data_IF_420017440785
#
_entry.id   IF_420017440785
#
_cell.length_a   1.000
_cell.length_b   1.000
_cell.length_c   1.000
_cell.angle_alpha   90.00
_cell.angle_beta   90.00
_cell.angle_gamma   90.00
#
_symmetry.space_group_name_H-M   'P 1'
#
loop_
_entity.id
_entity.type
_entity.pdbx_description
1 polymer ?
#
# COMPACT_ATOMS: atom_id res chain seq x y z
N UNK A 1 -3.15 8.66 -24.61
CA UNK A 1 -4.63 8.78 -23.91
C UNK A 1 -5.65 8.03 -24.60
N UNK A 2 -5.56 7.70 -26.17
CA UNK A 2 -7.08 7.52 -26.58
C UNK A 2 -6.66 5.74 -27.11
N UNK A 3 -5.18 4.99 -26.68
CA UNK A 3 -5.42 4.05 -26.68
C UNK A 3 -5.66 3.16 -24.92
N UNK A 4 -5.44 4.22 -23.98
CA UNK A 4 -6.10 3.49 -22.59
C UNK A 4 -7.58 4.13 -22.51
N UNK A 5 -8.10 4.78 -23.05
CA UNK A 5 -9.77 4.88 -23.74
C UNK A 5 -10.12 3.62 -24.37
N UNK A 6 -10.14 3.40 -25.32
CA UNK A 6 -10.51 2.59 -26.50
C UNK A 6 -10.03 1.38 -25.95
N UNK A 7 -9.15 0.77 -25.01
CA UNK A 7 -8.83 -0.01 -24.41
C UNK A 7 -10.06 -0.33 -23.31
N UNK A 8 -10.15 0.41 -22.56
CA UNK A 8 -11.22 0.70 -21.54
C UNK A 8 -12.46 0.30 -21.55
N UNK A 9 -13.05 0.76 -23.40
CA UNK A 9 -14.26 0.83 -23.84
C UNK A 9 -14.53 -0.59 -25.00
N UNK A 10 -13.64 -1.27 -25.07
CA UNK A 10 -13.05 -2.57 -25.58
C UNK A 10 -12.76 -2.21 -27.52
N UNK A 11 -12.45 -1.25 -27.76
CA UNK A 11 -12.27 -0.39 -28.72
C UNK A 11 -11.21 -1.31 -29.78
N UNK A 12 -9.68 -1.05 -28.45
CA UNK A 12 -8.96 -2.16 -28.89
C UNK A 12 -8.94 -3.37 -27.92
N UNK A 13 -8.43 -4.13 -28.60
CA UNK A 13 -8.53 -5.47 -28.33
C UNK A 13 -7.27 -5.95 -27.40
N UNK A 14 -7.47 -7.09 -26.24
CA UNK A 14 -6.08 -7.37 -25.52
C UNK A 14 -5.17 -7.57 -26.50
N UNK A 15 -4.92 -8.03 -27.28
CA UNK A 15 -3.60 -8.27 -28.56
C UNK A 15 -3.09 -7.33 -28.97
N UNK A 16 -3.73 -5.96 -29.31
CA UNK A 16 -3.11 -4.76 -29.24
C UNK A 16 -2.99 -4.11 -28.03
N UNK A 17 -3.55 -4.32 -26.94
CA UNK A 17 -2.83 -3.88 -25.86
C UNK A 17 -1.70 -4.47 -25.32
N UNK A 18 -1.53 -5.80 -25.17
CA UNK A 18 -0.48 -6.43 -24.72
C UNK A 18 0.88 -6.23 -26.28
N UNK A 19 0.53 -5.88 -27.27
CA UNK A 19 1.35 -5.57 -28.01
C UNK A 19 2.18 -4.52 -27.82
N UNK A 20 1.36 -2.95 -27.12
CA UNK A 20 1.45 -1.89 -26.34
C UNK A 20 2.26 -2.03 -25.45
N UNK A 21 2.08 -2.80 -24.31
CA UNK A 21 2.42 -3.24 -23.50
C UNK A 21 3.81 -3.70 -23.67
N UNK A 22 3.91 -4.69 -24.67
CA UNK A 22 5.57 -5.38 -24.67
C UNK A 22 6.38 -4.37 -25.37
N UNK A 23 5.89 -3.55 -26.23
CA UNK A 23 6.37 -1.66 -26.37
C UNK A 23 6.80 -1.41 -25.37
N UNK A 24 6.38 -1.05 -24.69
CA UNK A 24 6.76 -0.51 -23.27
C UNK A 24 8.21 -1.07 -22.39
N UNK A 25 7.82 -2.30 -22.49
CA UNK A 25 8.34 -2.84 -21.64
C UNK A 25 10.13 -3.23 -22.62
N UNK A 26 10.06 -2.84 -23.58
CA UNK A 26 11.02 -3.43 -24.26
C UNK A 26 11.92 -2.19 -24.52
N UNK A 27 11.35 -1.42 -24.71
CA UNK A 27 11.62 0.56 -24.97
C UNK A 27 11.45 1.40 -24.02
N UNK A 28 10.90 1.05 -22.84
CA UNK A 28 10.63 2.14 -21.60
C UNK A 28 9.24 3.21 -22.58
N UNK A 29 9.55 4.15 -21.87
CA UNK A 29 8.74 5.66 -21.95
C UNK A 29 9.24 6.60 -21.63
N UNK A 30 8.85 7.96 -22.33
CA UNK A 30 9.82 9.02 -21.46
C UNK A 30 8.47 9.02 -20.60
N UNK A 31 9.03 10.38 -19.59
CA UNK A 31 8.90 11.28 -18.50
C UNK A 31 7.12 11.47 -18.68
N UNK A 32 6.86 12.31 -20.15
CA UNK A 32 6.02 13.29 -20.19
C UNK A 32 5.07 11.58 -20.79
N UNK A 33 5.14 10.37 -21.21
CA UNK A 33 4.33 9.50 -21.86
C UNK A 33 3.96 8.86 -20.16
N UNK A 34 4.57 8.52 -19.77
CA UNK A 34 4.23 8.07 -18.32
C UNK A 34 3.34 8.50 -17.90
N UNK A 35 3.25 10.13 -17.77
CA UNK A 35 2.55 10.80 -17.19
C UNK A 35 1.30 10.94 -17.65
N UNK A 36 0.98 11.54 -19.13
CA UNK A 36 -0.02 11.36 -19.99
C UNK A 36 -0.70 9.54 -19.45
N UNK A 37 -0.05 8.58 -19.45
CA UNK A 37 -0.71 7.36 -19.54
C UNK A 37 -1.47 6.89 -18.47
N UNK A 38 -0.24 7.83 -17.04
CA UNK A 38 -1.59 7.73 -15.69
C UNK A 38 -2.61 8.48 -15.69
N UNK A 39 -2.72 9.82 -16.04
CA UNK A 39 -3.25 10.39 -16.44
C UNK A 39 -4.77 10.28 -16.92
N UNK A 40 -4.47 9.42 -17.62
CA UNK A 40 -5.44 8.94 -18.89
C UNK A 40 -6.47 7.34 -17.84
N UNK A 41 -5.65 6.68 -17.16
CA UNK A 41 -5.83 5.46 -15.85
C UNK A 41 -7.09 6.30 -14.71
N UNK A 42 -6.40 7.33 -15.02
CA UNK A 42 -7.13 8.38 -13.79
C UNK A 42 -8.21 8.60 -13.95
N UNK A 43 -8.48 9.16 -15.69
CA UNK A 43 -9.71 9.59 -15.82
C UNK A 43 -10.39 8.57 -16.25
N UNK A 44 -10.04 7.12 -16.97
CA UNK A 44 -10.87 6.10 -16.87
C UNK A 44 -12.16 5.93 -15.69
N UNK A 45 -11.70 6.60 -14.42
CA UNK A 45 -12.34 5.89 -13.24
C UNK A 45 -13.01 7.46 -12.46
N UNK A 46 -13.15 7.10 -11.51
CA UNK A 46 -13.46 7.67 -10.43
C UNK A 46 -12.89 8.51 -9.61
N UNK A 47 -12.74 9.52 -8.78
CA UNK A 47 -11.88 10.25 -7.93
C UNK A 47 -12.42 10.50 -6.91
N UNK A 48 -12.08 10.33 -5.31
CA UNK A 48 -12.16 10.08 -4.15
C UNK A 48 -11.57 11.66 -3.75
N UNK A 49 -12.47 12.29 -2.85
CA UNK A 49 -12.08 13.64 -2.53
C UNK A 49 -12.45 13.77 -0.88
N UNK A 50 -11.06 14.31 -0.48
CA UNK A 50 -11.41 14.51 1.38
C UNK A 50 -11.02 16.18 1.49
N UNK A 51 -11.02 16.80 0.44
CA UNK A 51 -11.48 18.00 1.08
C UNK A 51 -12.01 18.97 2.22
N UNK A 52 -13.16 18.28 2.69
CA UNK A 52 -14.51 18.33 3.58
C UNK A 52 -14.13 17.70 4.79
N UNK A 53 -13.31 17.00 4.61
CA UNK A 53 -13.22 15.91 5.88
C UNK A 53 -12.00 17.09 7.35
N UNK A 54 -11.90 18.17 6.88
CA UNK A 54 -11.12 19.10 7.97
C UNK A 54 -9.90 18.50 8.73
N UNK A 55 -9.18 17.45 7.91
CA UNK A 55 -8.05 16.98 8.24
C UNK A 55 -7.01 16.77 7.38
N UNK A 56 -5.71 16.72 7.84
CA UNK A 56 -4.84 16.50 6.55
C UNK A 56 -4.88 14.87 6.51
N UNK A 57 -4.71 14.54 5.42
CA UNK A 57 -4.88 13.20 4.78
C UNK A 57 -3.57 12.68 4.20
N UNK A 58 -2.71 11.64 4.43
CA UNK A 58 -1.28 11.05 4.17
C UNK A 58 -2.07 9.59 3.69
N UNK A 59 -1.25 8.72 3.22
CA UNK A 59 -0.95 7.45 2.91
C UNK A 59 -0.03 6.92 2.23
N UNK A 60 -0.12 5.51 2.48
CA UNK A 60 1.66 4.53 2.26
C UNK A 60 1.46 4.17 1.01
N UNK A 61 1.92 3.36 0.35
CA UNK A 61 1.95 2.45 -0.62
C UNK A 61 3.41 1.82 -0.35
N UNK A 62 3.07 0.29 -0.25
CA UNK A 62 4.34 -0.64 -0.19
C UNK A 62 4.40 -1.05 -2.02
N UNK A 63 5.77 -1.19 -2.63
CA UNK A 63 5.76 -1.86 -3.44
C UNK A 63 5.77 -3.50 -3.27
N UNK A 64 5.66 -4.02 -2.01
CA UNK A 64 5.36 -5.55 -1.78
C UNK A 64 6.61 -6.69 -1.52
N UNK A 65 6.77 -7.12 -0.42
CA UNK A 65 7.91 -8.02 0.04
C UNK A 65 7.28 -8.89 1.13
N UNK A 66 8.22 -9.85 0.97
CA UNK A 66 7.90 -10.88 2.47
C UNK A 66 7.75 -10.55 3.36
N UNK A 67 6.85 -11.37 4.48
CA UNK A 67 6.67 -10.73 5.59
C UNK A 67 6.06 -8.67 5.63
N UNK A 68 5.97 -8.53 4.42
CA UNK A 68 5.39 -6.91 4.90
C UNK A 68 3.81 -6.62 5.05
N UNK A 69 4.01 -6.00 6.85
CA UNK A 69 2.91 -5.85 7.24
C UNK A 69 3.17 -4.78 8.30
N UNK A 70 3.74 -4.03 7.66
CA UNK A 70 4.16 -2.32 7.87
C UNK A 70 3.15 -1.96 8.15
N UNK A 71 1.98 -1.78 6.74
CA UNK A 71 0.43 -0.98 7.08
C UNK A 71 -0.51 -1.61 8.21
N UNK A 72 -0.40 -2.78 8.88
CA UNK A 72 -1.20 -2.55 10.14
C UNK A 72 -0.99 -1.82 10.98
N UNK A 73 0.39 -1.75 11.74
CA UNK A 73 0.59 -0.52 12.47
C UNK A 73 0.38 0.16 11.97
N UNK A 74 1.32 1.37 11.53
CA UNK A 74 1.63 2.08 10.50
C UNK A 74 0.36 2.88 10.50
N UNK A 75 -0.61 2.80 10.16
CA UNK A 75 -2.15 3.17 10.03
C UNK A 75 -2.81 3.83 11.32
N UNK A 76 -2.84 2.83 11.61
CA UNK A 76 -3.46 3.37 13.30
C UNK A 76 -2.61 4.19 14.08
N UNK A 77 -0.97 4.41 14.02
CA UNK A 77 -0.18 4.89 14.71
C UNK A 77 -0.38 6.31 14.31
N UNK A 78 -0.44 6.88 12.93
CA UNK A 78 -0.54 7.74 12.17
C UNK A 78 -1.58 8.66 12.18
N UNK A 79 -2.58 7.68 12.63
CA UNK A 79 -4.10 8.54 12.54
C UNK A 79 -4.12 9.29 14.20
N UNK A 80 -3.26 8.49 15.08
CA UNK A 80 -3.48 8.80 16.29
C UNK A 80 -2.95 10.16 16.81
N UNK A 81 -1.95 10.81 15.66
CA UNK A 81 -2.31 12.64 15.63
C UNK A 81 -2.78 13.16 14.84
N UNK A 82 -3.89 12.86 14.84
CA UNK A 82 -5.51 13.72 13.75
C UNK A 82 -5.00 13.45 13.13
N UNK A 83 -3.78 12.84 12.08
CA UNK A 83 -4.03 12.97 10.39
C UNK A 83 -5.20 11.76 10.41
N UNK A 84 -5.22 11.99 9.28
CA UNK A 84 -6.70 11.09 8.28
C UNK A 84 -5.71 9.91 7.52
N UNK A 85 -5.74 8.84 7.50
CA UNK A 85 -5.13 7.60 7.03
C UNK A 85 -6.20 6.69 5.96
N UNK A 86 -6.55 7.37 4.82
CA UNK A 86 -7.38 6.03 3.73
C UNK A 86 -7.06 5.31 2.93
N UNK A 87 -6.36 4.16 4.07
CA UNK A 87 -5.38 3.25 3.51
C UNK A 87 -6.12 2.53 2.33
N UNK A 88 -5.80 2.67 1.10
CA UNK A 88 -6.58 1.77 0.27
C UNK A 88 -5.06 0.74 -0.31
N UNK A 89 -5.76 -0.77 0.01
CA UNK A 89 -4.84 -1.80 0.16
C UNK A 89 -5.24 -2.79 -0.63
N UNK A 90 -4.25 -3.70 -1.20
CA UNK A 90 -4.66 -4.67 -1.72
C UNK A 90 -4.47 -6.41 -1.22
N UNK A 91 -4.91 -7.24 -2.41
CA UNK A 91 -4.73 -8.57 -1.40
C UNK A 91 -3.37 -9.19 -2.62
N UNK A 92 -2.74 -10.31 -1.73
CA UNK A 92 -1.35 -10.65 -1.82
C UNK A 92 -1.38 -11.29 -3.55
N UNK A 93 0.02 -11.26 -4.10
CA UNK A 93 -0.11 -11.07 -5.49
C UNK A 93 1.47 -12.24 -5.58
N UNK A 94 1.38 -13.29 -6.29
CA UNK A 94 2.61 -14.06 -6.24
C UNK A 94 3.54 -14.11 -5.03
N UNK A 95 4.49 -14.14 -4.79
CA UNK A 95 4.71 -14.95 -3.14
C UNK A 95 4.60 -13.98 -2.06
N UNK A 96 3.86 -12.86 -2.25
CA UNK A 96 3.50 -11.99 -1.17
C UNK A 96 2.29 -12.16 -0.43
N UNK A 97 1.96 -12.10 0.74
CA UNK A 97 0.80 -11.87 1.12
C UNK A 97 0.11 -10.66 1.13
N UNK A 98 -0.90 -10.00 0.77
CA UNK A 98 -1.82 -8.82 0.42
C UNK A 98 -2.27 -8.55 2.30
N UNK A 99 -2.42 -7.39 2.32
CA UNK A 99 -2.84 -6.56 3.57
C UNK A 99 -4.08 -6.89 4.21
N UNK A 100 -4.93 -6.52 2.83
CA UNK A 100 -6.69 -7.23 3.41
C UNK A 100 -6.24 -8.73 3.40
N UNK A 101 -6.31 -10.08 2.93
CA UNK A 101 -5.83 -11.35 3.57
C UNK A 101 -5.16 -11.70 4.69
N UNK A 102 -4.33 -10.76 5.54
CA UNK A 102 -3.73 -10.73 6.65
C UNK A 102 -5.15 -10.35 7.79
N UNK A 103 -5.59 -8.72 7.17
CA UNK A 103 -6.43 -8.25 8.17
C UNK A 103 -8.36 -9.46 8.29
N UNK A 104 -8.49 -9.58 7.28
CA UNK A 104 -9.31 -11.04 7.15
C UNK A 104 -9.13 -12.23 7.91
N UNK A 105 -7.97 -12.45 8.25
CA UNK A 105 -7.76 -13.07 9.88
C UNK A 105 -8.46 -12.88 10.80
N UNK A 106 -8.91 -11.67 11.17
CA UNK A 106 -9.80 -11.11 12.12
C UNK A 106 -11.04 -11.02 12.27
N UNK A 107 -11.88 -12.03 13.24
CA UNK A 107 -13.28 -12.46 13.13
C UNK A 107 -14.10 -11.31 12.67
N UNK A 108 -15.11 -11.13 11.94
CA UNK A 108 -15.72 -10.06 11.34
C UNK A 108 -15.25 -9.10 10.71
N UNK A 109 -13.93 -8.93 10.31
CA UNK A 109 -13.40 -7.85 9.81
C UNK A 109 -13.52 -7.40 8.22
N UNK A 110 -14.12 -6.54 8.24
CA UNK A 110 -14.82 -6.29 6.77
C UNK A 110 -13.87 -5.66 5.55
N UNK A 111 -12.92 -6.01 4.53
CA UNK A 111 -12.04 -4.82 3.64
C UNK A 111 -13.49 -4.27 2.83
N UNK A 112 -14.48 -4.74 2.47
CA UNK A 112 -15.24 -3.78 1.83
C UNK A 112 -15.58 -2.68 2.18
N UNK A 113 -16.20 -1.29 1.80
CA UNK A 113 -16.33 0.25 2.23
C UNK A 113 -16.79 0.63 1.70
N UNK A 114 -18.30 1.47 1.78
CA UNK A 114 -18.67 2.59 0.41
C UNK A 114 -17.82 3.91 1.01
N UNK A 115 -17.40 4.44 -0.10
CA UNK A 115 -16.61 5.89 0.05
C UNK A 115 -17.07 6.93 0.96
N UNK A 116 -18.79 6.87 1.24
CA UNK A 116 -19.40 7.43 2.72
C UNK A 116 -18.77 6.82 3.76
N UNK A 117 -18.80 4.98 4.02
CA UNK A 117 -18.10 4.91 5.05
C UNK A 117 -16.46 5.28 5.70
N UNK A 118 -16.04 5.05 4.71
CA UNK A 118 -14.84 5.49 4.74
C UNK A 118 -14.46 6.68 5.33
N UNK A 119 -15.05 7.81 4.64
CA UNK A 119 -15.36 9.16 4.70
C UNK A 119 -15.80 9.26 6.37
N UNK A 120 -16.89 8.60 6.96
CA UNK A 120 -17.30 9.14 8.04
C UNK A 120 -15.85 8.20 8.99
N UNK A 121 -15.69 7.28 8.94
CA UNK A 121 -14.70 6.70 9.95
C UNK A 121 -13.19 7.56 10.11
N UNK A 122 -12.68 8.72 8.90
CA UNK A 122 -11.88 9.29 8.89
C UNK A 122 -12.52 10.43 9.79
N UNK A 123 -13.32 10.85 9.40
CA UNK A 123 -13.94 12.07 10.46
C UNK A 123 -14.04 11.97 11.58
N UNK A 124 -14.26 10.95 11.76
CA UNK A 124 -14.58 10.44 13.27
C UNK A 124 -13.07 10.21 14.38
N UNK A 125 -13.34 10.08 15.44
CA UNK A 125 -12.44 9.69 16.49
C UNK A 125 -11.36 8.60 15.98
N UNK A 126 -11.84 7.88 14.84
CA UNK A 126 -10.41 6.33 14.28
C UNK A 126 -9.63 6.99 13.64
N UNK A 127 -9.98 8.06 12.67
CA UNK A 127 -8.40 8.67 11.81
C UNK A 127 -8.38 7.80 10.71
N UNK A 128 -8.14 6.45 10.75
CA UNK A 128 -7.54 5.73 9.84
C UNK A 128 -8.99 4.70 9.43
N UNK A 129 -8.30 3.98 8.55
CA UNK A 129 -9.23 2.76 7.69
C UNK A 129 -8.42 2.12 6.49
N UNK A 130 -8.35 0.52 6.59
CA UNK A 130 -7.82 -0.01 5.64
C UNK A 130 -8.68 -0.78 5.12
N UNK A 131 -8.93 -0.55 3.60
CA UNK A 131 -10.02 -1.51 2.75
C UNK A 131 -9.51 -1.88 1.56
N UNK A 132 -9.82 -2.06 1.21
CA UNK A 132 -10.01 -2.41 -0.73
C UNK A 132 -10.48 -1.53 -1.57
N UNK A 133 -9.85 -1.31 -2.57
CA UNK A 133 -9.92 0.33 -3.46
C UNK A 133 -11.43 -0.76 -4.35
N UNK A 134 -12.14 1.10 -4.09
CA UNK A 134 -13.87 0.56 -4.93
C UNK A 134 -13.46 0.07 -6.30
N UNK A 135 -14.25 -0.27 -7.19
CA UNK A 135 -14.22 -0.91 -8.75
C UNK A 135 -14.28 0.41 -9.37
N UNK A 136 -14.37 1.39 -8.98
CA UNK A 136 -14.28 2.71 -9.44
C UNK A 136 -13.13 3.25 -9.80
N UNK A 137 -12.19 3.41 -9.22
CA UNK A 137 -10.78 3.80 -9.13
C UNK A 137 -10.00 3.06 -9.95
N UNK A 138 -9.73 4.10 -11.47
CA UNK A 138 -8.85 3.43 -12.30
C UNK A 138 -9.43 2.08 -12.85
N UNK A 139 -10.52 2.23 -13.31
CA UNK A 139 -10.23 0.94 -13.71
C UNK A 139 -9.69 0.37 -15.42
N UNK A 140 -9.21 1.58 -15.80
CA UNK A 140 -8.18 0.58 -17.20
C UNK A 140 -6.74 0.01 -16.63
N UNK A 141 -6.24 0.73 -15.41
CA UNK A 141 -5.58 -0.29 -14.68
C UNK A 141 -6.03 -1.47 -14.44
N UNK A 142 -6.84 -1.56 -13.78
CA UNK A 142 -7.08 -3.07 -13.28
C UNK A 142 -7.57 -4.10 -14.36
N UNK A 143 -7.79 -3.47 -15.47
CA UNK A 143 -8.10 -4.22 -16.86
C UNK A 143 -6.39 -4.73 -17.28
N UNK A 144 -5.41 -3.49 -17.72
CA UNK A 144 -4.13 -3.45 -18.03
C UNK A 144 -3.26 -4.14 -17.39
N UNK A 145 -3.15 -4.09 -15.50
CA UNK A 145 -2.39 -4.91 -14.93
C UNK A 145 -2.69 -6.61 -15.03
N UNK A 146 -4.18 -6.92 -15.12
CA UNK A 146 -4.70 -8.05 -15.31
C UNK A 146 -3.77 -8.86 -16.84
N UNK A 147 -3.86 -8.13 -17.87
CA UNK A 147 -3.34 -8.54 -18.71
C UNK A 147 -1.75 -8.00 -19.07
N UNK A 148 -1.57 -7.51 -17.95
CA UNK A 148 0.04 -7.59 -17.75
C UNK A 148 0.89 -9.15 -17.36
N UNK A 149 -0.08 -9.86 -16.38
CA UNK A 149 0.11 -10.65 -15.92
C UNK A 149 0.45 -11.89 -16.65
N UNK A 150 -0.30 -12.51 -17.74
CA UNK A 150 -0.33 -13.22 -18.49
C UNK A 150 0.63 -12.84 -19.60
N UNK A 151 0.67 -11.47 -20.04
CA UNK A 151 1.96 -10.98 -20.80
C UNK A 151 3.32 -10.94 -21.21
N UNK A 152 3.79 -11.43 -19.28
CA UNK A 152 4.79 -11.32 -18.70
C UNK A 152 5.28 -9.90 -18.93
N UNK A 153 4.73 -9.01 -19.23
CA UNK A 153 5.20 -7.47 -19.11
C UNK A 153 5.15 -6.68 -17.49
N UNK A 154 5.30 -7.68 -16.52
CA UNK A 154 4.84 -6.82 -15.24
C UNK A 154 6.20 -5.74 -14.76
N UNK A 155 7.20 -6.28 -15.16
CA UNK A 155 8.48 -5.99 -14.58
C UNK A 155 8.61 -4.12 -15.35
N UNK A 156 8.24 -3.92 -16.33
CA UNK A 156 8.34 -2.42 -16.68
C UNK A 156 8.12 -1.19 -16.03
N UNK A 157 9.23 -0.57 -15.21
CA UNK A 157 9.29 0.81 -14.89
C UNK A 157 7.87 1.32 -14.99
N UNK A 158 7.71 1.80 -16.53
CA UNK A 158 6.79 2.92 -16.90
C UNK A 158 5.35 2.29 -16.19
N UNK A 159 5.36 1.09 -16.57
CA UNK A 159 3.97 0.35 -15.94
C UNK A 159 3.14 0.62 -14.50
N UNK A 160 5.04 -0.23 -13.90
CA UNK A 160 4.51 -0.04 -12.21
C UNK A 160 3.98 1.12 -12.16
N UNK A 161 4.78 2.19 -12.08
CA UNK A 161 4.62 3.52 -12.07
C UNK A 161 3.14 4.04 -12.32
N UNK A 162 2.90 3.74 -12.99
CA UNK A 162 1.30 4.40 -13.60
C UNK A 162 0.63 3.59 -13.51
N UNK A 163 0.17 2.25 -12.99
CA UNK A 163 -0.21 1.31 -12.13
C UNK A 163 -0.73 1.66 -10.40
N UNK A 164 0.44 1.78 -10.06
CA UNK A 164 0.46 2.17 -8.80
C UNK A 164 0.10 3.71 -8.46
N UNK A 165 0.74 4.72 -9.09
CA UNK A 165 0.36 5.87 -8.89
C UNK A 165 -1.52 6.78 -9.18
N UNK A 166 -1.57 5.99 -10.66
CA UNK A 166 -3.05 6.21 -10.96
C UNK A 166 -4.08 6.37 -9.42
N UNK A 167 -3.75 4.70 -8.75
CA UNK A 167 -4.54 4.85 -7.79
C UNK A 167 -4.30 5.76 -7.03
N UNK A 168 -3.57 5.68 -6.11
CA UNK A 168 -2.64 6.75 -5.35
C UNK A 168 -3.61 8.15 -5.70
N UNK A 169 -3.16 8.87 -6.58
CA UNK A 169 -3.72 10.02 -6.62
C UNK A 169 -5.35 10.04 -7.53
N UNK A 170 -5.81 9.16 -7.72
CA UNK A 170 -7.40 8.92 -7.97
C UNK A 170 -8.03 8.83 -6.51
N UNK A 171 -6.64 8.43 -5.36
CA UNK A 171 -7.51 8.64 -3.54
C UNK A 171 -8.06 9.62 -3.45
N UNK A 172 -6.82 11.09 -3.73
CA UNK A 172 -7.06 12.09 -3.31
C UNK A 172 -6.63 12.46 -2.08
N UNK A 173 -5.58 12.11 -1.77
CA UNK A 173 -4.80 12.31 -0.39
C UNK A 173 -4.63 13.68 -1.02
N UNK A 174 -4.07 14.46 0.18
CA UNK A 174 -3.26 15.50 0.44
C UNK A 174 -1.05 15.23 0.12
N UNK A 175 -0.80 13.86 0.56
CA UNK A 175 0.52 13.38 0.91
C UNK A 175 0.18 11.78 0.94
N UNK A 176 1.53 11.18 0.07
CA UNK A 176 1.83 10.11 -0.09
C UNK A 176 3.61 9.40 0.44
N UNK A 177 3.25 8.56 1.49
CA UNK A 177 4.48 8.41 1.33
C UNK A 177 4.65 6.57 0.37
N UNK A 178 5.88 6.46 -0.38
CA UNK A 178 6.45 5.29 -1.08
C UNK A 178 7.38 4.44 0.04
N UNK A 179 7.12 3.33 0.01
CA UNK A 179 8.04 2.63 0.70
C UNK A 179 8.25 1.27 -0.57
N UNK A 180 9.33 1.56 -1.40
CA UNK A 180 10.25 1.34 -2.43
C UNK A 180 10.91 -0.12 -1.89
N UNK A 181 10.56 -0.93 -2.26
CA UNK A 181 11.28 -2.32 -1.72
C UNK A 181 12.19 -2.91 -3.07
N UNK A 182 13.84 -3.56 -2.21
CA UNK A 182 14.53 -3.58 -3.49
C UNK A 182 15.48 -4.95 -2.32
N UNK A 183 15.82 -5.98 -2.91
CA UNK A 183 16.22 -7.59 -2.84
C UNK A 183 15.91 -8.71 -2.98
N UNK A 184 16.01 -9.89 -2.80
CA UNK A 184 15.66 -10.67 -3.60
C UNK A 184 14.26 -11.34 -2.60
N UNK A 185 13.44 -10.76 -1.76
CA UNK A 185 12.41 -10.78 -1.34
C UNK A 185 11.35 -9.62 -1.82
N UNK A 186 11.81 -9.10 -2.39
CA UNK A 186 11.19 -8.09 -3.72
C UNK A 186 11.01 -8.16 -4.67
N UNK A 187 10.02 -7.24 -5.35
CA UNK A 187 9.69 -7.79 -6.97
C UNK A 187 10.89 -6.71 -7.82
N UNK A 188 11.23 -5.70 -7.52
CA UNK A 188 12.74 -4.71 -7.72
C UNK A 188 13.95 -5.41 -7.08
N UNK A 189 14.59 -6.22 -7.66
CA UNK A 189 15.78 -6.77 -7.09
C UNK A 189 17.00 -6.06 -6.73
N UNK A 190 17.34 -5.04 -7.77
CA UNK A 190 18.24 -4.12 -7.68
C UNK A 190 17.84 -3.03 -7.18
N UNK A 191 18.59 -1.94 -6.88
CA UNK A 191 18.34 -1.04 -5.79
C UNK A 191 18.02 0.08 -6.60
N UNK A 192 19.43 0.27 -7.92
CA UNK A 192 19.54 1.47 -9.15
C UNK A 192 18.02 1.48 -10.01
N UNK A 193 17.31 0.10 -10.23
CA UNK A 193 15.89 -0.28 -10.90
C UNK A 193 15.27 0.67 -9.42
N UNK A 194 15.00 -0.03 -8.25
CA UNK A 194 14.31 0.45 -7.22
C UNK A 194 14.23 1.93 -7.17
N UNK A 195 15.61 2.49 -7.27
CA UNK A 195 15.44 4.24 -7.27
C UNK A 195 14.61 4.49 -8.38
N UNK A 196 15.07 4.19 -9.57
CA UNK A 196 14.74 4.68 -11.03
C UNK A 196 13.11 4.58 -10.34
N UNK A 197 12.76 3.99 -10.38
CA UNK A 197 10.56 3.38 -9.64
C UNK A 197 10.39 4.44 -8.58
N UNK A 198 10.90 4.70 -7.90
CA UNK A 198 10.58 5.76 -6.82
C UNK A 198 11.00 6.96 -7.43
N UNK A 199 11.82 7.57 -8.26
CA UNK A 199 11.84 8.66 -8.82
C UNK A 199 11.01 9.07 -9.70
N UNK A 200 10.51 8.01 -10.37
CA UNK A 200 9.57 7.83 -11.57
C UNK A 200 8.24 8.10 -10.59
N UNK A 201 7.70 7.19 -9.84
CA UNK A 201 6.48 7.47 -9.12
C UNK A 201 6.47 9.08 -8.38
N UNK A 202 7.72 9.60 -6.88
CA UNK A 202 7.72 11.00 -6.77
C UNK A 202 7.20 12.10 -7.97
N UNK A 203 7.89 11.77 -8.80
CA UNK A 203 7.44 12.78 -10.21
C UNK A 203 6.10 13.20 -10.20
N UNK A 204 5.69 11.89 -10.55
CA UNK A 204 3.61 11.14 -11.06
C UNK A 204 3.02 12.05 -10.03
N UNK A 205 3.79 11.57 -8.86
CA UNK A 205 2.78 12.40 -7.33
C UNK A 205 3.05 13.99 -7.44
N UNK A 206 3.91 14.45 -7.55
CA UNK A 206 4.43 15.81 -7.31
C UNK A 206 4.09 16.52 -8.41
N UNK A 207 3.99 16.05 -9.82
CA UNK A 207 3.33 16.90 -10.84
C UNK A 207 1.78 16.55 -11.00
N UNK A 208 1.03 15.64 -10.47
CA UNK A 208 -0.30 15.82 -10.01
C UNK A 208 -0.58 16.40 -8.71
N UNK A 209 0.34 17.17 -7.91
CA UNK A 209 -0.20 17.93 -6.77
C UNK A 209 -0.41 17.31 -5.64
N UNK A 210 -0.13 15.92 -5.77
CA UNK A 210 0.08 15.19 -4.45
C UNK A 210 1.70 15.29 -3.44
N UNK A 211 2.07 15.81 -2.38
CA UNK A 211 2.86 15.67 -1.74
C UNK A 211 3.34 14.58 -1.35
N UNK A 212 4.59 14.27 -1.99
CA UNK A 212 4.75 12.70 -2.41
C UNK A 212 6.68 12.51 -2.02
N UNK A 213 6.78 11.16 -0.81
CA UNK A 213 8.20 10.89 -0.61
C UNK A 213 8.53 9.80 -0.77
N UNK A 214 9.93 9.34 -1.08
CA UNK A 214 10.19 7.72 -1.15
C UNK A 214 11.08 7.36 -0.37
N UNK A 215 11.16 5.74 0.69
CA UNK A 215 11.97 5.26 1.22
C UNK A 215 12.30 4.08 0.03
N UNK A 216 13.40 3.77 0.10
CA UNK A 216 14.10 2.82 -0.53
C UNK A 216 14.73 2.03 0.40
N UNK A 217 13.77 1.07 0.48
CA UNK A 217 13.76 -0.44 1.72
C UNK A 217 14.20 -1.59 1.65
N UNK A 218 15.19 -2.53 2.46
CA UNK A 218 15.67 -3.30 1.75
C UNK A 218 14.86 -4.62 2.27
N UNK A 219 14.94 -5.97 1.36
CA UNK A 219 13.97 -7.04 1.92
C UNK A 219 14.54 -8.36 1.15
N UNK A 220 16.31 -8.04 1.18
CA UNK A 220 17.05 -9.10 1.06
C UNK A 220 17.13 -10.44 2.34
N UNK A 221 15.83 -9.63 3.48
CA UNK A 221 15.73 -10.31 4.93
C UNK A 221 14.13 -10.33 4.70
N UNK A 222 13.07 -11.21 4.97
CA UNK A 222 12.22 -11.37 5.45
C UNK A 222 11.72 -9.98 6.33
N UNK A 223 10.78 -9.36 6.50
CA UNK A 223 10.75 -8.47 7.34
C UNK A 223 9.82 -9.25 8.56
N UNK A 224 10.35 -9.09 9.76
CA UNK A 224 9.82 -9.77 11.05
C UNK A 224 10.19 -11.36 10.80
N UNK A 225 9.37 -11.98 12.25
CA UNK A 225 10.12 -13.54 12.60
C UNK A 225 8.20 -14.35 12.06
N UNK A 226 7.97 -13.63 11.93
CA UNK A 226 6.34 -14.28 11.50
C UNK A 226 6.10 -13.90 10.32
N UNK A 227 5.48 -15.01 9.26
CA UNK A 227 5.05 -14.76 7.85
C UNK A 227 3.78 -15.84 7.84
N UNK A 228 2.33 -15.42 7.18
CA UNK A 228 1.10 -15.69 6.86
C UNK A 228 0.58 -14.44 7.66
N UNK A 229 -1.00 -14.65 7.17
CA UNK A 229 -1.95 -13.57 7.78
C UNK A 229 -2.02 -13.37 9.13
N UNK A 230 -2.49 -14.64 9.52
CA UNK A 230 -2.88 -14.43 11.29
C UNK A 230 -1.78 -14.14 12.06
N UNK A 231 -0.41 -14.79 11.58
CA UNK A 231 0.60 -14.42 12.23
C UNK A 231 1.30 -12.93 11.95
N UNK A 232 1.21 -12.45 11.30
CA UNK A 232 1.63 -11.14 10.75
C UNK A 232 1.14 -9.93 11.58
N UNK A 233 -0.52 -10.44 11.53
CA UNK A 233 -1.07 -9.51 12.35
C UNK A 233 -0.95 -9.68 14.14
N UNK A 234 -0.39 -10.98 14.39
CA UNK A 234 -0.06 -11.00 15.69
C UNK A 234 1.23 -10.65 16.32
N UNK A 235 2.23 -10.10 15.05
CA UNK A 235 3.46 -9.14 15.17
C UNK A 235 3.23 -8.39 15.02
N UNK A 236 2.09 -7.86 14.27
CA UNK A 236 2.04 -6.27 14.24
C UNK A 236 0.83 -5.79 15.32
N UNK A 237 0.69 -6.46 16.10
CA UNK A 237 -0.27 -6.24 17.31
C UNK A 237 0.97 -6.54 18.64
N UNK A 238 2.16 -6.82 18.40
CA UNK A 238 3.35 -6.40 19.21
C UNK A 238 3.63 -5.85 19.08
N UNK A 239 4.25 -5.16 18.21
CA UNK A 239 4.54 -3.33 17.45
C UNK A 239 3.48 -2.84 18.33
N UNK A 240 2.21 -2.93 18.21
CA UNK A 240 1.86 -1.86 18.35
C UNK A 240 1.43 -1.60 20.14
N UNK A 241 1.27 -2.74 20.83
CA UNK A 241 1.89 -2.59 22.23
C UNK A 241 3.20 -2.50 23.12
N UNK A 242 4.06 -1.52 22.03
CA UNK A 242 5.85 -1.01 22.27
C UNK A 242 6.91 -2.10 21.89
N UNK A 243 6.95 -3.69 21.88
CA UNK A 243 7.79 -4.60 21.57
C UNK A 243 7.60 -4.71 19.99
N UNK A 244 7.69 -6.48 19.95
CA UNK A 244 7.53 -6.70 18.47
C UNK A 244 9.07 -7.06 17.64
N UNK A 245 9.62 -7.24 16.43
CA UNK A 245 10.60 -7.22 15.73
C UNK A 245 11.41 -5.81 15.55
N UNK A 246 12.57 -5.64 16.16
CA UNK A 246 13.33 -4.43 15.54
C UNK A 246 12.90 -3.87 14.15
N UNK A 247 13.17 -4.58 13.27
CA UNK A 247 13.32 -4.40 11.70
C UNK A 247 11.64 -3.86 11.72
N UNK A 248 10.63 -4.43 12.00
CA UNK A 248 9.36 -3.97 12.05
C UNK A 248 9.19 -2.82 12.74
N UNK A 249 9.44 -2.86 13.63
CA UNK A 249 9.36 -1.01 14.57
C UNK A 249 9.63 0.10 14.27
N UNK A 250 11.21 -0.29 13.68
CA UNK A 250 11.96 0.59 12.91
C UNK A 250 11.66 0.90 11.47
N UNK A 251 10.90 0.64 11.11
CA UNK A 251 10.53 0.60 9.16
C UNK A 251 9.35 1.60 10.12
N UNK A 252 8.46 1.08 10.69
CA UNK A 252 7.15 1.28 10.74
C UNK A 252 6.83 3.31 11.52
N UNK A 253 8.20 2.78 12.66
CA UNK A 253 8.52 4.64 12.71
C UNK A 253 8.84 5.19 11.73
N UNK A 254 9.83 4.78 10.59
CA UNK A 254 10.69 5.48 10.02
C UNK A 254 9.84 6.04 8.92
N UNK A 255 8.51 4.65 8.63
CA UNK A 255 7.68 5.50 7.44
C UNK A 255 6.51 6.57 8.37
N UNK A 256 6.03 6.17 9.69
CA UNK A 256 5.27 7.26 10.57
C UNK A 256 5.89 8.65 10.18
N UNK A 257 6.88 8.66 10.91
CA UNK A 257 7.76 9.79 10.74
C UNK A 257 7.41 10.79 9.44
N UNK A 258 7.63 10.04 7.85
CA UNK A 258 7.77 10.50 6.64
C UNK A 258 6.24 10.93 6.08
N UNK A 259 5.08 10.21 6.64
CA UNK A 259 4.03 10.46 6.67
C UNK A 259 3.29 11.95 7.46
N UNK A 260 4.19 11.76 9.03
CA UNK A 260 3.74 13.09 10.06
C UNK A 260 4.66 14.34 9.53
N UNK A 261 5.61 14.48 8.91
CA UNK A 261 6.22 15.22 8.55
C UNK A 261 5.37 15.46 6.90
N UNK A 262 5.01 15.39 6.28
CA UNK A 262 4.30 15.65 4.98
C UNK A 262 2.94 16.04 5.54
N UNK A 263 1.80 15.27 6.76
CA UNK A 263 1.42 16.22 7.30
C UNK A 263 1.52 17.44 8.10
N UNK A 264 2.29 18.05 8.03
CA UNK A 264 2.68 18.96 8.86
C UNK A 264 3.03 18.50 10.63
N UNK A 265 3.62 17.75 10.53
CA UNK A 265 3.94 17.41 12.21
C UNK A 265 5.12 16.37 12.21
N UNK A 266 6.38 17.29 11.97
CA UNK A 266 7.75 16.47 11.62
C UNK A 266 8.13 16.33 13.18
N UNK A 267 7.74 16.87 14.20
CA UNK A 267 8.32 16.44 15.46
C UNK A 267 7.69 15.67 16.22
N UNK A 268 6.67 15.28 15.73
CA UNK A 268 5.76 14.19 16.86
C UNK A 268 6.64 13.09 16.99
N UNK A 269 6.57 12.85 18.30
CA UNK A 269 6.51 11.67 19.28
C UNK A 269 6.33 10.12 18.89
N UNK A 270 6.67 9.47 17.70
CA UNK A 270 6.09 8.56 17.07
C UNK A 270 6.26 7.20 18.29
N UNK A 271 7.54 7.35 18.66
CA UNK A 271 8.00 6.11 19.78
C UNK A 271 6.97 6.36 20.86
N UNK A 272 6.80 7.45 21.49
CA UNK A 272 6.09 7.61 22.64
C UNK A 272 4.29 7.23 22.36
N UNK A 273 3.79 7.10 21.12
CA UNK A 273 2.50 7.14 20.90
C UNK A 273 2.99 5.29 20.84
N UNK A 274 3.54 4.77 19.97
CA UNK A 274 3.77 2.92 20.86
C UNK A 274 3.57 2.43 21.89
N UNK A 275 5.04 3.75 22.93
CA UNK A 275 4.91 3.11 24.10
C UNK A 275 3.96 3.39 25.46
N UNK A 276 3.21 4.54 25.06
CA UNK A 276 1.91 4.84 25.80
C UNK A 276 0.67 3.68 25.36
N UNK A 277 0.45 3.19 25.03
CA UNK A 277 -0.09 2.58 24.37
C UNK A 277 -1.34 3.10 23.46
N UNK A 278 -1.05 4.53 22.82
CA UNK A 278 -2.54 5.38 21.67
C UNK A 278 -2.31 4.43 20.84
N UNK A 279 -1.13 3.98 20.08
CA UNK A 279 -1.14 3.47 18.86
C UNK A 279 -2.26 1.81 18.54
N UNK A 280 -2.04 1.59 19.61
CA UNK A 280 -3.20 0.08 19.79
C UNK A 280 -4.33 0.39 20.20
N UNK A 281 -4.87 1.64 21.12
CA UNK A 281 -5.87 1.96 20.75
C UNK A 281 -6.66 2.29 19.96
N UNK A 282 -5.85 2.88 18.89
CA UNK A 282 -6.23 3.42 17.03
C UNK A 282 -6.50 2.17 16.91
N UNK A 283 -5.33 1.05 16.62
CA UNK A 283 -5.66 -0.17 16.13
C UNK A 283 -7.10 -0.69 16.59
N UNK A 284 -7.60 -1.07 17.51
CA UNK A 284 -8.56 -1.57 18.40
C UNK A 284 -9.83 -1.00 17.48
N UNK A 285 -9.77 0.62 17.93
CA UNK A 285 -10.97 1.29 17.21
C UNK A 285 -11.32 0.93 15.56
N UNK A 286 -10.03 1.04 15.12
CA UNK A 286 -9.96 1.13 13.45
C UNK A 286 -10.52 -0.40 13.04
N UNK A 287 -10.06 -1.62 13.64
CA UNK A 287 -10.87 -2.97 13.81
C UNK A 287 -12.30 -3.08 13.92
N UNK A 288 -12.86 -2.64 15.17
CA UNK A 288 -14.16 -2.23 15.39
C UNK A 288 -15.17 -1.14 14.71
N UNK A 289 -14.18 -0.33 14.34
CA UNK A 289 -15.12 0.49 12.85
C UNK A 289 -15.46 -0.17 11.17
N UNK A 290 -14.90 -1.26 11.45
CA UNK A 290 -14.82 -2.25 10.60
C UNK A 290 -15.34 -3.90 10.10
N UNK A 291 -16.32 -3.61 11.49
CA UNK A 291 -17.33 -5.00 11.88
C UNK A 291 -16.08 -5.83 12.77
N UNK A 292 -15.09 -5.66 13.07
CA UNK A 292 -14.12 -6.92 13.37
C UNK A 292 -13.60 -6.61 14.66
N UNK A 293 -13.23 -8.04 15.41
CA UNK A 293 -13.05 -7.80 16.74
C UNK A 293 -11.33 -7.80 17.04
N UNK A 294 -11.02 -7.41 17.41
CA UNK A 294 -10.18 -6.69 17.94
C UNK A 294 -9.11 -7.74 18.83
N UNK A 295 -9.84 -8.04 19.60
CA UNK A 295 -9.25 -9.47 20.85
C UNK A 295 -10.04 -10.45 20.95
N UNK A 296 -10.65 -10.72 19.70
CA UNK A 296 -11.01 -12.59 19.28
C UNK A 296 -9.53 -13.39 18.91
N UNK A 297 -9.56 -14.84 19.62
CA UNK A 297 -8.28 -15.15 19.22
C UNK A 297 -8.28 -15.50 17.40
N UNK A 298 -7.01 -15.56 16.90
CA UNK A 298 -6.47 -15.36 15.50
C UNK A 298 -6.63 -16.88 15.17
N UNK A 299 -6.83 -17.44 14.08
CA UNK A 299 -6.40 -18.83 13.70
C UNK A 299 -5.22 -19.29 13.80
N UNK A 300 -4.89 -20.51 14.23
CA UNK A 300 -3.72 -21.23 14.42
C UNK A 300 -3.74 -22.39 13.44
N UNK A 301 -2.20 -22.54 12.52
CA UNK A 301 -2.18 -23.82 12.02
C UNK A 301 -2.77 -25.36 12.70
N UNK A 302 -3.24 -25.89 12.44
CA UNK A 302 -3.59 -27.50 13.25
C UNK A 302 -2.28 -28.05 13.49
N UNK A 303 -1.10 -28.67 12.14
CA UNK A 303 -0.44 -29.12 12.81
C UNK A 303 1.02 -27.96 11.86
N UNK A 304 2.44 -28.36 12.68
CA UNK A 304 3.41 -27.63 12.49
C UNK A 304 4.43 -29.08 11.90
N UNK A 305 5.46 -28.33 11.23
CA UNK A 305 6.31 -28.98 11.05
C UNK A 305 8.27 -28.23 10.88
N UNK A 306 8.47 -28.52 11.72
CA UNK A 306 9.98 -27.69 11.92
C UNK A 306 11.53 -28.01 10.73
N UNK A 307 11.24 -27.12 10.34
CA UNK A 307 12.69 -27.39 9.08
C UNK A 307 13.63 -26.26 9.39
N UNK A 308 14.90 -27.66 9.85
CA UNK A 308 16.34 -26.99 9.78
C UNK A 308 16.97 -26.42 8.75
N UNK A 309 17.90 -25.55 8.79
CA UNK A 309 18.18 -24.95 7.57
C UNK A 309 19.56 -25.89 8.18
N UNK A 310 20.40 -26.35 7.24
CA UNK A 310 21.55 -26.90 7.57
C UNK A 310 22.71 -26.28 6.86
N UNK A 311 22.58 -24.76 6.23
CA UNK A 311 23.43 -23.97 5.85
C UNK A 311 24.57 -23.02 6.29
N UNK A 312 24.02 -22.56 7.54
CA UNK A 312 24.14 -21.96 8.62
C UNK A 312 24.51 -22.53 10.04
N UNK A 313 25.06 -23.95 10.22
CA UNK A 313 25.61 -24.95 10.65
C UNK A 313 27.18 -24.79 10.77
#
# INVERSE_FOLDING_TARGET
RWMVDAYTRGYVSDAQMASFAMAVFQRGMERDEIRVLTDAMIASGERMSFATLGKKTVDKHSTGGVGDKITLPLAPLVAVFGVAVPQLSGRGLGHTGGTLDKLESIPGWRAALSNEEIFAQMQGDVGAVICAAGSGLAPADKKLYALRDVTGTVEAIPLIASSIMSKKIAEGTDALVLDVKFGSGAFMQDIDRARELARTMVALGTDSGVATTALLTDMNVPLGRAIGNANEVRESVEVLAGGGPSDVRELTIALAREMLALAGQPDADVEAALDDGRAMDGWKAMIRAQDGDPDAPLPTARETHVVLSLIHI
#
